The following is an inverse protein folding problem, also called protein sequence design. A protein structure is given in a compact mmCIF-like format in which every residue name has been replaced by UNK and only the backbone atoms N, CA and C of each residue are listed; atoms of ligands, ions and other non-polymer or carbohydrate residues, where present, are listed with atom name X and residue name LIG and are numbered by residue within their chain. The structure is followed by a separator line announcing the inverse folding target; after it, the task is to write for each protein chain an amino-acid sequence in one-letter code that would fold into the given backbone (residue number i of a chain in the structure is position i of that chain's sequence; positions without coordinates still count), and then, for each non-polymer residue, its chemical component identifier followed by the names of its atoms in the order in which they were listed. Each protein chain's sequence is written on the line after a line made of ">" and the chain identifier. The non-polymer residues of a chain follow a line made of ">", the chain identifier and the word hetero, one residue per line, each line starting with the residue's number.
data_IF_909081096860
#
_entry.id   IF_909081096860
#
_cell.length_a   1.000
_cell.length_b   1.000
_cell.length_c   1.000
_cell.angle_alpha   90.00
_cell.angle_beta   90.00
_cell.angle_gamma   90.00
#
_symmetry.space_group_name_H-M   'P 1'
#
loop_
_entity.id
_entity.type
_entity.pdbx_description
1 polymer ?
#
# COMPACT_ATOMS: atom_id res chain seq x y z
N UNK A 1 3.04 29.83 14.52
CA UNK A 1 2.18 29.88 15.71
C UNK A 1 1.19 28.66 15.85
N UNK A 2 0.27 29.29 14.41
CA UNK A 2 -1.52 28.65 14.48
C UNK A 2 -1.23 27.07 13.79
N UNK A 3 -0.38 26.48 12.54
CA UNK A 3 -0.07 25.71 11.95
C UNK A 3 0.68 24.52 12.29
N UNK A 4 1.39 24.96 13.44
CA UNK A 4 2.23 24.16 14.22
C UNK A 4 1.20 23.02 15.69
N UNK A 5 0.14 23.99 15.94
CA UNK A 5 -0.64 24.07 16.83
C UNK A 5 -2.12 22.45 16.02
N UNK A 6 -1.99 23.11 14.97
CA UNK A 6 -3.07 22.31 14.68
C UNK A 6 -2.67 20.72 13.43
N UNK A 7 -1.19 20.80 13.15
CA UNK A 7 -1.00 19.41 12.86
C UNK A 7 -0.11 18.25 14.71
N UNK A 8 -0.04 18.81 15.62
CA UNK A 8 0.15 18.59 16.91
C UNK A 8 -1.61 18.12 17.13
N UNK A 9 -2.18 18.63 17.75
CA UNK A 9 -3.45 18.44 17.76
C UNK A 9 -4.26 17.02 17.02
N UNK A 10 -4.59 17.01 15.82
CA UNK A 10 -4.52 16.08 14.74
C UNK A 10 -3.58 15.05 14.60
N UNK A 11 -2.38 14.91 15.43
CA UNK A 11 -1.41 13.64 15.53
C UNK A 11 -2.22 13.42 16.64
N UNK A 12 -2.26 13.86 17.59
CA UNK A 12 -3.08 13.78 19.17
C UNK A 12 -4.27 12.44 19.27
N UNK A 13 -5.29 13.69 18.16
CA UNK A 13 -6.51 13.08 18.08
C UNK A 13 -6.69 11.40 17.43
N UNK A 14 -5.36 11.36 16.16
CA UNK A 14 -5.04 9.89 15.49
C UNK A 14 -4.60 9.04 16.84
N UNK A 15 -3.52 9.63 17.49
CA UNK A 15 -3.62 8.61 18.39
C UNK A 15 -4.69 8.21 19.33
N UNK A 16 -5.61 9.14 19.89
CA UNK A 16 -6.56 9.01 20.60
C UNK A 16 -7.61 7.57 19.86
N UNK A 17 -7.74 7.88 18.85
CA UNK A 17 -8.57 6.81 17.63
C UNK A 17 -7.84 5.81 17.63
N UNK A 18 -6.62 5.50 17.57
CA UNK A 18 -5.67 4.26 17.78
C UNK A 18 -5.54 3.79 19.05
N UNK A 19 -5.92 4.70 20.36
CA UNK A 19 -5.79 3.82 21.73
C UNK A 19 -7.33 3.52 22.02
N UNK A 20 -8.05 3.64 21.65
CA UNK A 20 -9.46 3.40 21.56
C UNK A 20 -9.87 2.18 20.99
N UNK A 21 -9.16 1.99 19.70
CA UNK A 21 -9.83 1.24 18.59
C UNK A 21 -8.76 0.01 19.31
N UNK A 22 -7.49 -0.05 19.96
CA UNK A 22 -7.48 -0.80 20.62
C UNK A 22 -7.95 -1.42 22.08
N UNK A 23 -8.41 -0.92 22.53
CA UNK A 23 -8.77 -0.77 23.76
C UNK A 23 -10.35 -1.26 23.32
N UNK A 24 -10.79 -0.73 22.67
CA UNK A 24 -12.19 -0.85 22.66
C UNK A 24 -12.37 -2.99 21.90
N UNK A 25 -11.40 -3.02 20.86
CA UNK A 25 -11.10 -4.53 20.23
C UNK A 25 -10.89 -5.50 21.14
N UNK A 26 -9.90 -5.16 22.13
CA UNK A 26 -9.37 -5.54 23.56
C UNK A 26 -10.90 -6.18 24.66
N UNK A 27 -11.71 -5.48 24.99
CA UNK A 27 -12.80 -5.33 25.79
C UNK A 27 -13.99 -6.26 24.93
N UNK A 28 -14.19 -6.03 23.87
CA UNK A 28 -15.20 -6.25 22.70
C UNK A 28 -14.78 -8.12 22.31
N UNK A 29 -13.36 -7.89 22.35
CA UNK A 29 -12.99 -9.56 21.84
C UNK A 29 -12.81 -10.30 23.44
N UNK A 30 -13.14 -11.23 23.08
CA UNK A 30 -13.03 -11.94 24.44
C UNK A 30 -11.71 -12.99 24.11
N UNK A 31 -10.52 -11.98 25.27
CA UNK A 31 -8.91 -12.93 25.09
C UNK A 31 -8.82 -14.93 24.89
N UNK A 32 -9.83 -15.17 25.98
CA UNK A 32 -10.36 -16.76 26.45
C UNK A 32 -11.03 -16.95 25.05
N UNK A 33 -11.52 -16.80 24.45
CA UNK A 33 -12.29 -17.38 23.66
C UNK A 33 -11.67 -18.25 22.79
N UNK A 34 -12.37 -19.81 22.79
CA UNK A 34 -11.53 -20.59 21.72
C UNK A 34 -11.46 -20.13 20.86
N UNK A 35 -9.92 -20.22 19.48
CA UNK A 35 -9.83 -20.18 18.42
C UNK A 35 -11.07 -20.13 17.24
N UNK A 36 -11.29 -19.26 16.40
CA UNK A 36 -12.04 -19.39 15.38
C UNK A 36 -11.90 -20.86 14.50
N UNK A 37 -12.29 -21.13 13.90
CA UNK A 37 -12.16 -21.58 12.57
C UNK A 37 -10.94 -20.99 11.47
N UNK A 38 -11.00 -19.36 11.55
CA UNK A 38 -9.68 -19.06 10.33
C UNK A 38 -8.58 -18.97 11.00
N UNK A 39 -8.71 -18.49 12.46
CA UNK A 39 -8.09 -18.62 13.41
C UNK A 39 -6.99 -19.50 13.09
N UNK A 40 -8.08 -20.66 13.62
CA UNK A 40 -6.98 -21.81 13.94
C UNK A 40 -6.25 -22.33 12.65
N UNK A 41 -6.88 -22.25 11.64
CA UNK A 41 -6.22 -22.15 9.77
C UNK A 41 -4.45 -21.72 9.99
N UNK A 42 -4.69 -20.35 10.86
CA UNK A 42 -3.05 -19.99 10.74
C UNK A 42 -2.65 -20.02 11.71
N UNK A 43 -3.13 -20.20 13.09
CA UNK A 43 -2.42 -20.71 14.33
C UNK A 43 -1.90 -22.09 14.25
N UNK A 44 -2.36 -22.81 13.76
CA UNK A 44 -2.35 -24.48 13.31
C UNK A 44 -0.78 -24.69 12.73
N UNK A 45 -0.21 -23.41 12.38
CA UNK A 45 1.15 -23.38 11.91
C UNK A 45 2.12 -23.65 12.67
N UNK A 46 1.85 -23.44 14.41
CA UNK A 46 2.99 -22.92 15.20
C UNK A 46 3.05 -24.39 16.16
N UNK A 47 1.87 -25.46 16.04
CA UNK A 47 2.21 -26.26 16.85
C UNK A 47 1.57 -26.20 18.43
N UNK A 48 1.87 -24.97 18.86
CA UNK A 48 1.15 -24.64 20.45
C UNK A 48 0.17 -24.06 20.16
N UNK A 49 -0.74 -23.98 19.09
CA UNK A 49 -1.79 -22.70 19.16
C UNK A 49 -3.44 -24.06 18.73
N UNK A 50 -2.58 -25.46 18.25
CA UNK A 50 -3.49 -26.47 17.87
C UNK A 50 -3.07 -27.08 16.72
N UNK A 51 -3.91 -28.33 16.79
CA UNK A 51 -3.38 -29.35 15.57
C UNK A 51 -3.04 -28.83 13.96
N UNK A 52 -2.57 -29.16 13.04
CA UNK A 52 -2.07 -28.62 11.43
C UNK A 52 -3.09 -28.81 10.95
N UNK A 53 -4.21 -27.62 10.56
CA UNK A 53 -5.27 -27.96 9.45
C UNK A 53 -4.69 -28.27 8.19
N UNK A 54 -5.29 -28.36 7.11
CA UNK A 54 -4.53 -28.43 5.76
C UNK A 54 -5.23 -26.74 5.06
N UNK A 55 -4.04 -26.12 4.97
CA UNK A 55 -4.38 -25.02 4.21
C UNK A 55 -4.50 -25.37 2.86
N UNK A 56 -5.51 -24.27 2.12
CA UNK A 56 -5.73 -24.41 0.96
C UNK A 56 -4.66 -22.85 -0.27
N UNK A 57 -5.21 -23.70 -1.37
CA UNK A 57 -4.35 -22.27 -2.02
C UNK A 57 -4.68 -20.81 -2.06
N UNK A 58 -6.15 -20.82 -1.78
CA UNK A 58 -7.28 -19.23 -1.84
C UNK A 58 -6.37 -18.43 -0.58
N UNK A 59 -5.72 -18.89 0.28
CA UNK A 59 -5.18 -18.45 1.37
C UNK A 59 -3.92 -17.68 1.44
N UNK A 60 -3.92 -16.59 1.88
CA UNK A 60 -2.63 -16.02 1.78
C UNK A 60 -1.26 -16.38 3.22
N UNK A 61 -0.11 -16.94 2.95
CA UNK A 61 0.82 -17.03 3.88
C UNK A 61 1.56 -15.90 5.05
N UNK A 62 0.82 -14.37 4.00
CA UNK A 62 1.18 -13.22 5.20
C UNK A 62 0.75 -12.94 6.23
N UNK A 63 -0.37 -14.23 6.94
CA UNK A 63 -1.02 -13.76 8.58
C UNK A 63 -0.14 -14.78 9.18
N UNK A 64 0.09 -15.79 8.54
CA UNK A 64 1.24 -16.53 9.46
C UNK A 64 2.45 -15.82 9.89
N UNK A 65 3.37 -15.30 8.54
CA UNK A 65 4.17 -14.40 8.83
C UNK A 65 4.41 -13.63 10.29
N UNK A 66 3.08 -12.91 10.01
CA UNK A 66 2.53 -11.87 11.04
C UNK A 66 2.67 -12.65 12.54
N UNK A 67 1.96 -14.04 12.71
CA UNK A 67 2.15 -14.68 13.83
C UNK A 67 3.75 -15.03 14.26
N UNK A 68 4.66 -15.72 13.65
CA UNK A 68 5.43 -15.84 13.82
C UNK A 68 6.49 -15.35 14.70
N UNK A 69 6.58 -13.99 14.83
CA UNK A 69 7.73 -13.80 16.15
C UNK A 69 6.79 -13.67 17.86
N UNK A 70 5.70 -13.94 17.27
CA UNK A 70 5.07 -13.77 18.91
C UNK A 70 4.71 -15.57 19.03
N UNK A 71 4.81 -15.93 17.94
CA UNK A 71 4.63 -17.55 18.22
C UNK A 71 5.67 -18.46 17.83
N UNK A 72 6.93 -17.80 18.85
CA UNK A 72 7.88 -18.17 19.04
C UNK A 72 8.63 -18.75 20.00
N UNK A 73 7.76 -17.96 20.72
CA UNK A 73 8.09 -17.79 22.23
C UNK A 73 7.02 -17.58 23.27
N UNK A 74 5.57 -17.60 22.25
CA UNK A 74 4.51 -17.68 23.42
C UNK A 74 3.68 -18.59 23.24
N UNK A 75 2.79 -19.27 23.89
CA UNK A 75 1.90 -20.09 23.53
C UNK A 75 0.56 -19.45 24.37
N UNK A 76 0.19 -18.29 24.11
CA UNK A 76 -0.74 -17.35 24.53
C UNK A 76 -1.99 -16.99 23.36
N UNK A 77 -3.29 -17.42 23.93
CA UNK A 77 -3.97 -17.18 22.66
C UNK A 77 -4.47 -15.43 23.05
N UNK A 78 -4.70 -15.18 24.30
CA UNK A 78 -4.57 -13.87 24.76
C UNK A 78 -3.23 -12.77 24.21
N UNK A 79 -2.41 -13.74 24.31
CA UNK A 79 -0.99 -12.41 23.59
C UNK A 79 -1.15 -12.46 22.28
N UNK A 80 -1.43 -13.41 21.76
CA UNK A 80 -1.65 -13.75 20.08
C UNK A 80 -2.70 -12.13 19.86
N UNK A 81 -3.85 -12.28 20.24
CA UNK A 81 -4.51 -11.74 20.22
C UNK A 81 -4.62 -10.13 20.44
N UNK A 82 -4.30 -9.90 21.31
CA UNK A 82 -3.27 -8.09 22.28
C UNK A 82 -2.09 -7.85 20.92
N UNK A 83 -1.23 -8.80 20.56
CA UNK A 83 -0.30 -8.69 19.33
C UNK A 83 -1.23 -8.42 18.23
N UNK A 84 -2.35 -9.16 17.42
CA UNK A 84 -2.56 -8.24 16.41
C UNK A 84 -3.66 -7.22 16.39
N UNK A 85 -3.96 -6.92 17.56
CA UNK A 85 -4.98 -5.06 18.16
C UNK A 85 -3.99 -4.44 17.95
N UNK A 86 -2.75 -4.81 18.23
CA UNK A 86 -1.51 -3.86 18.01
C UNK A 86 -1.03 -3.44 16.67
N UNK A 87 -1.21 -4.87 15.97
CA UNK A 87 -0.35 -4.39 14.56
C UNK A 87 -1.89 -3.75 13.92
N UNK A 88 -2.75 -3.71 13.98
CA UNK A 88 -4.24 -3.44 13.23
C UNK A 88 -3.94 -1.74 13.85
N UNK A 89 -3.88 -1.53 14.98
CA UNK A 89 -3.81 -0.08 15.29
C UNK A 89 -2.65 0.68 14.64
N UNK A 90 -1.35 0.13 14.53
CA UNK A 90 -0.60 0.29 13.89
C UNK A 90 -0.41 0.62 12.00
N UNK A 91 -1.31 0.14 11.58
CA UNK A 91 -1.67 -0.06 10.24
C UNK A 91 -2.40 0.81 9.86
N UNK A 92 -3.82 1.05 11.33
CA UNK A 92 -4.58 1.82 11.00
C UNK A 92 -3.72 3.78 11.39
N UNK A 93 -2.75 3.75 11.98
CA UNK A 93 -1.89 4.89 12.10
C UNK A 93 -1.42 5.48 10.90
N UNK A 94 -0.25 4.10 10.33
CA UNK A 94 0.45 3.86 9.08
C UNK A 94 -0.34 4.76 7.92
N UNK A 95 -1.71 4.42 7.34
CA UNK A 95 -2.89 4.09 6.82
C UNK A 95 -3.37 5.71 7.11
N UNK A 96 -2.80 6.22 8.23
CA UNK A 96 -3.98 7.74 7.78
C UNK A 96 -2.75 8.48 8.18
N UNK A 97 -1.11 8.35 8.25
CA UNK A 97 -0.42 9.28 8.56
C UNK A 97 0.31 10.24 7.14
N UNK A 98 0.20 9.37 5.96
CA UNK A 98 0.24 10.24 4.82
C UNK A 98 -1.07 11.28 4.50
N UNK A 99 -2.04 11.21 5.12
CA UNK A 99 -3.43 12.13 5.08
C UNK A 99 -3.33 13.38 5.66
N UNK A 100 -2.76 12.99 7.13
CA UNK A 100 -2.08 14.37 7.79
C UNK A 100 -1.29 15.19 7.29
N UNK A 101 -0.17 14.20 6.70
CA UNK A 101 0.84 15.31 6.07
C UNK A 101 0.28 15.79 4.90
N UNK A 102 -0.76 15.54 3.81
CA UNK A 102 -1.23 16.01 2.87
C UNK A 102 -1.90 16.94 3.29
N UNK A 103 -3.01 16.89 3.98
CA UNK A 103 -3.89 18.18 4.07
C UNK A 103 -3.42 19.20 4.72
N UNK A 104 -2.32 18.81 5.76
CA UNK A 104 -1.93 20.12 7.19
C UNK A 104 -0.82 20.65 5.94
N UNK A 105 -0.32 20.15 4.83
CA UNK A 105 0.59 21.24 3.94
C UNK A 105 0.56 21.21 2.54
N UNK A 106 -0.87 21.74 2.75
CA UNK A 106 -1.07 22.08 1.09
C UNK A 106 -0.67 22.38 -0.41
N UNK A 107 0.23 23.58 0.32
CA UNK A 107 1.59 24.05 -0.62
C UNK A 107 2.30 22.74 -0.79
N UNK A 108 2.87 21.62 -0.44
CA UNK A 108 3.79 20.35 -0.79
C UNK A 108 3.57 19.68 -2.35
N UNK A 109 2.01 19.80 -2.52
CA UNK A 109 0.90 19.30 -2.73
C UNK A 109 1.50 19.99 -4.71
N UNK A 110 1.16 21.48 -3.72
CA UNK A 110 1.52 22.67 -4.97
C UNK A 110 3.02 22.39 -5.62
N UNK A 111 3.91 22.43 -4.84
CA UNK A 111 5.14 22.50 -4.98
C UNK A 111 6.04 20.92 -6.13
N UNK A 112 5.11 20.17 -5.53
CA UNK A 112 5.15 18.72 -6.05
C UNK A 112 4.12 18.73 -7.87
N UNK A 113 3.12 19.42 -7.85
CA UNK A 113 2.46 19.55 -8.93
C UNK A 113 3.02 20.53 -9.94
N UNK A 114 3.70 21.90 -9.37
CA UNK A 114 4.28 22.66 -9.87
C UNK A 114 5.85 22.63 -10.65
N UNK A 115 6.34 21.49 -10.03
CA UNK A 115 7.15 21.12 -10.97
C UNK A 115 6.86 20.22 -12.40
N UNK A 116 5.50 19.75 -12.68
CA UNK A 116 5.22 19.94 -13.83
C UNK A 116 4.73 20.99 -14.94
N UNK A 117 4.89 21.87 -14.24
CA UNK A 117 4.83 23.40 -15.05
C UNK A 117 5.62 23.45 -15.88
N UNK A 118 5.71 22.93 -17.35
CA UNK A 118 6.62 23.39 -18.78
C UNK A 118 5.87 24.77 -18.61
N UNK A 119 7.10 25.70 -18.01
CA UNK A 119 7.18 27.31 -17.93
C UNK A 119 7.14 27.54 -19.72
N UNK A 120 6.06 27.66 -20.24
CA UNK A 120 6.37 28.30 -21.61
C UNK A 120 6.60 29.58 -21.57
N UNK A 121 8.13 30.09 -21.49
CA UNK A 121 8.53 31.12 -21.35
C UNK A 121 8.72 31.73 -22.64
N UNK A 122 7.70 32.29 -23.22
CA UNK A 122 7.68 33.75 -24.10
C UNK A 122 7.99 34.70 -24.06
N UNK A 123 9.57 34.81 -24.25
CA UNK A 123 10.04 35.99 -24.60
C UNK A 123 9.91 37.40 -25.65
N UNK A 124 9.27 38.30 -24.83
CA UNK A 124 8.25 39.32 -26.15
C UNK A 124 9.86 39.66 -26.60
N UNK A 125 10.15 39.91 -27.68
CA UNK A 125 11.46 40.61 -28.04
C UNK A 125 10.83 41.78 -28.73
N UNK A 126 11.17 43.07 -28.25
CA UNK A 126 10.75 44.40 -29.10
C UNK A 126 11.50 45.22 -30.43
N UNK A 127 11.61 43.71 -30.93
CA UNK A 127 12.57 44.27 -32.18
C UNK A 127 12.30 42.66 -33.24
N UNK A 128 11.43 42.49 -34.46
CA UNK A 128 11.69 41.88 -35.20
C UNK A 128 10.63 40.44 -35.35
N UNK A 129 9.33 40.28 -35.68
CA UNK A 129 8.94 39.08 -35.32
C UNK A 129 9.42 38.18 -36.67
N UNK A 130 10.13 36.73 -35.71
CA UNK A 130 10.85 35.41 -35.52
C UNK A 130 10.13 34.83 -35.29
N UNK A 131 8.44 34.03 -35.38
CA UNK A 131 8.31 33.00 -34.33
C UNK A 131 9.09 31.90 -35.42
N UNK A 132 10.34 31.40 -34.61
CA UNK A 132 11.13 30.13 -34.76
C UNK A 132 10.14 29.37 -33.92
N UNK A 133 9.36 28.11 -34.44
CA UNK A 133 9.05 27.17 -34.38
C UNK A 133 9.82 26.14 -33.58
N UNK A 134 11.08 26.47 -32.75
CA UNK A 134 11.43 25.73 -32.12
C UNK A 134 10.73 24.31 -31.77
N UNK A 135 10.65 23.37 -32.30
CA UNK A 135 10.15 21.88 -32.47
C UNK A 135 11.51 21.14 -31.66
N UNK A 136 10.53 21.07 -30.57
CA UNK A 136 11.19 20.46 -29.72
C UNK A 136 10.51 18.98 -29.73
N UNK A 137 11.33 18.02 -30.60
CA UNK A 137 10.79 17.04 -31.15
C UNK A 137 9.67 16.43 -30.39
N UNK A 138 8.45 16.59 -30.67
CA UNK A 138 7.76 15.05 -30.52
C UNK A 138 8.34 13.97 -30.15
N UNK A 139 8.22 13.11 -29.67
CA UNK A 139 8.19 11.84 -30.04
C UNK A 139 7.34 11.17 -30.75
N UNK A 140 7.60 10.88 -32.18
CA UNK A 140 6.59 10.87 -33.28
C UNK A 140 6.61 9.65 -32.89
N UNK A 141 4.99 9.54 -32.89
CA UNK A 141 3.98 8.48 -33.16
C UNK A 141 4.55 7.97 -34.21
N UNK A 142 5.38 6.93 -34.13
CA UNK A 142 6.32 6.12 -35.25
C UNK A 142 6.98 4.96 -34.34
N UNK A 143 6.65 4.07 -33.67
CA UNK A 143 6.99 3.17 -33.39
C UNK A 143 5.83 1.80 -32.84
N UNK A 144 4.48 1.55 -33.16
CA UNK A 144 3.49 0.82 -33.14
C UNK A 144 2.96 0.58 -34.17
N UNK A 145 3.33 0.48 -35.51
CA UNK A 145 3.26 -0.70 -36.50
C UNK A 145 4.11 -1.59 -37.02
N UNK A 146 5.45 -1.89 -36.46
CA UNK A 146 6.19 -2.83 -37.03
C UNK A 146 5.97 -3.89 -36.19
N UNK A 147 5.05 -4.44 -35.19
CA UNK A 147 4.87 -5.55 -34.58
C UNK A 147 3.86 -6.30 -34.77
N UNK A 148 3.04 -6.71 -36.36
CA UNK A 148 2.20 -7.15 -36.61
C UNK A 148 2.05 -7.37 -38.16
N UNK A 149 3.61 -7.56 -38.49
CA UNK A 149 3.58 -8.28 -39.47
C UNK A 149 4.13 -9.88 -39.81
N UNK A 150 4.37 -10.64 -38.39
CA UNK A 150 4.94 -11.72 -37.91
C UNK A 150 4.33 -12.88 -38.09
N UNK A 151 3.25 -12.89 -38.20
CA UNK A 151 2.13 -14.19 -38.06
C UNK A 151 1.63 -14.44 -39.03
N UNK A 152 3.12 -14.93 -40.29
CA UNK A 152 2.12 -16.41 -41.17
C UNK A 152 3.38 -17.39 -41.12
N UNK A 153 3.25 -18.68 -40.91
CA UNK A 153 3.76 -20.34 -41.67
C UNK A 153 4.52 -20.77 -40.96
N UNK A 154 4.47 -21.52 -39.65
CA UNK A 154 5.49 -23.05 -39.80
C UNK A 154 4.98 -23.74 -39.67
N UNK A 155 4.95 -24.41 -41.32
CA UNK A 155 3.80 -26.01 -41.62
C UNK A 155 4.15 -26.79 -40.16
N UNK A 156 3.75 -27.42 -39.09
CA UNK A 156 4.11 -28.66 -38.19
C UNK A 156 3.88 -30.17 -39.15
N UNK A 157 4.66 -30.06 -39.72
CA UNK A 157 4.87 -31.46 -40.78
C UNK A 157 3.95 -32.53 -40.31
N UNK A 158 3.04 -33.15 -39.67
CA UNK A 158 2.83 -34.65 -39.68
C UNK A 158 4.00 -35.52 -40.14
N UNK A 159 4.75 -36.33 -39.42
CA UNK A 159 5.39 -36.83 -39.93
C UNK A 159 5.17 -38.30 -39.05
N UNK A 160 4.30 -39.50 -39.82
CA UNK A 160 4.15 -40.50 -38.53
C UNK A 160 5.71 -41.26 -39.08
N UNK A 161 5.58 -41.60 -37.28
CA UNK A 161 5.68 -43.44 -37.62
C UNK A 161 5.60 -43.85 -35.65
#
# INVERSE_FOLDING_TARGET
>A
MNADRTAASAQRMLWIVVGGFCLLSAVLVPLTLPLGWDEIVYAGRFGSYGPATPFSAPRTRGVPMLLAPIASWSDSTALLRVWLFLLAGGALWLGFRPWLRILYRPAAVWVASGRTTPTFRCSRSARGSTCGSRTASAPTATTLSTWSHERHHRPLRKRAR
#
